data_IF_371402562689
#
_entry.id   IF_371402562689
#
_cell.length_a   1.000
_cell.length_b   1.000
_cell.length_c   1.000
_cell.angle_alpha   90.00
_cell.angle_beta   90.00
_cell.angle_gamma   90.00
#
_symmetry.space_group_name_H-M   'P 1'
#
loop_
_entity.id
_entity.type
_entity.pdbx_description
1 polymer ?
#
# COMPACT_ATOMS: atom_id res chain seq x y z
N UNK A 1 20.87 20.44 -8.30
CA UNK A 1 19.56 19.37 -7.58
C UNK A 1 19.41 17.80 -8.63
N UNK A 2 19.89 17.03 -7.67
CA UNK A 2 20.04 15.52 -8.33
C UNK A 2 18.00 15.29 -8.10
N UNK A 3 17.79 15.87 -9.28
CA UNK A 3 16.35 15.54 -10.18
C UNK A 3 15.70 13.92 -10.14
N UNK A 4 16.65 12.73 -9.89
CA UNK A 4 15.57 11.47 -9.57
C UNK A 4 15.85 11.45 -8.23
N UNK A 5 16.52 11.93 -7.49
CA UNK A 5 15.83 12.23 -6.05
C UNK A 5 14.95 13.03 -5.77
N UNK A 6 14.77 13.61 -6.02
CA UNK A 6 13.32 14.71 -6.05
C UNK A 6 12.39 14.08 -6.47
N UNK A 7 12.44 13.18 -7.57
CA UNK A 7 11.49 12.83 -8.19
C UNK A 7 10.82 11.28 -7.18
N UNK A 8 11.94 10.72 -6.93
CA UNK A 8 12.00 9.22 -6.05
C UNK A 8 11.45 9.59 -4.47
N UNK A 9 11.74 10.75 -3.72
CA UNK A 9 11.15 11.20 -2.70
C UNK A 9 9.64 11.73 -3.13
N UNK A 10 9.50 12.29 -3.58
CA UNK A 10 7.99 12.68 -4.11
C UNK A 10 6.77 11.64 -4.49
N UNK A 11 7.05 10.73 -5.46
CA UNK A 11 6.40 9.41 -5.71
C UNK A 11 6.23 8.80 -4.43
N UNK A 12 7.23 8.56 -3.15
CA UNK A 12 6.98 7.77 -2.66
C UNK A 12 6.70 8.58 -1.10
N UNK A 13 6.40 9.97 -1.11
CA UNK A 13 4.98 10.86 -0.53
C UNK A 13 3.79 10.12 -0.91
N UNK A 14 3.70 10.85 -2.22
CA UNK A 14 2.21 10.59 -2.62
C UNK A 14 2.13 9.52 -2.46
N UNK A 15 2.22 8.16 -2.81
CA UNK A 15 2.42 6.97 -2.49
C UNK A 15 1.75 6.50 -0.94
N UNK A 16 2.39 7.41 -0.17
CA UNK A 16 2.57 7.03 1.44
C UNK A 16 0.92 7.39 1.96
N UNK A 17 0.37 8.58 1.45
CA UNK A 17 -0.36 9.48 1.84
C UNK A 17 -1.58 8.90 0.89
N UNK A 18 -1.53 8.36 -0.31
CA UNK A 18 -3.24 7.59 -0.91
C UNK A 18 -2.94 6.27 -0.34
N UNK A 19 -1.82 5.52 0.09
CA UNK A 19 -2.03 4.50 0.80
C UNK A 19 -2.62 4.07 2.26
N UNK A 20 -2.07 5.50 2.67
CA UNK A 20 -2.78 5.47 4.06
C UNK A 20 -4.29 5.06 4.40
N UNK A 21 -5.27 5.26 3.44
CA UNK A 21 -6.79 4.67 3.34
C UNK A 21 -6.69 3.21 3.02
N UNK A 22 -5.77 2.65 2.66
CA UNK A 22 -5.57 0.87 2.57
C UNK A 22 -4.61 0.55 3.07
N UNK A 23 -4.01 1.29 4.58
CA UNK A 23 -2.99 0.37 5.26
C UNK A 23 -3.52 -0.83 5.67
N UNK A 24 -4.75 -1.23 5.75
CA UNK A 24 -5.36 -2.39 6.22
C UNK A 24 -5.53 -3.47 4.97
N UNK A 25 -4.84 -3.45 3.84
CA UNK A 25 -4.24 -4.41 2.86
C UNK A 25 -2.96 -4.92 3.50
N UNK A 26 -2.59 -4.40 4.25
CA UNK A 26 -1.52 -5.22 5.05
C UNK A 26 -1.21 -5.24 6.65
N UNK A 27 -2.67 -5.69 6.99
CA UNK A 27 -2.78 -5.89 8.50
C UNK A 27 -3.84 -7.24 8.09
N UNK A 28 -2.99 -8.36 8.35
CA UNK A 28 -3.68 -9.88 8.06
C UNK A 28 -4.71 -9.89 9.09
N UNK A 29 -5.54 -9.35 9.37
CA UNK A 29 -6.46 -9.61 10.60
C UNK A 29 -7.61 -8.77 10.37
N UNK A 30 -8.82 -9.29 10.96
CA UNK A 30 -9.96 -8.05 10.99
C UNK A 30 -9.60 -7.44 12.24
N UNK A 31 -9.11 -6.11 12.10
CA UNK A 31 -8.47 -5.41 13.27
C UNK A 31 -9.72 -4.07 13.57
N UNK A 32 -10.52 -4.73 14.11
CA UNK A 32 -11.98 -3.73 14.89
C UNK A 32 -10.53 -2.79 15.49
N UNK A 33 -11.75 -1.76 14.91
CA UNK A 33 -10.85 -0.16 14.93
C UNK A 33 -10.55 0.03 16.52
N UNK A 34 -9.37 0.00 17.11
CA UNK A 34 -8.99 0.11 19.08
C UNK A 34 -9.51 1.40 18.74
N UNK A 35 -10.53 1.42 19.49
CA UNK A 35 -10.30 2.91 19.66
C UNK A 35 -8.99 3.05 21.27
N UNK A 36 -7.91 3.37 20.50
CA UNK A 36 -6.71 3.97 21.52
C UNK A 36 -6.67 5.11 21.18
N UNK A 37 -7.54 5.79 22.52
CA UNK A 37 -6.70 6.69 23.01
C UNK A 37 -4.73 6.85 22.53
N UNK A 38 -5.12 7.99 22.51
CA UNK A 38 -3.70 8.55 22.80
C UNK A 38 -2.68 8.78 21.31
N UNK A 39 -2.64 8.45 20.24
CA UNK A 39 -2.03 8.85 19.27
C UNK A 39 -2.51 9.69 18.55
N UNK A 40 -1.49 10.81 18.09
CA UNK A 40 -2.58 11.55 17.16
C UNK A 40 -2.21 11.55 16.04
N UNK A 41 -3.88 11.53 15.23
CA UNK A 41 -3.75 11.11 13.54
C UNK A 41 -2.90 11.51 12.84
N UNK A 42 -2.14 12.99 13.21
CA UNK A 42 -0.91 12.99 12.15
C UNK A 42 0.42 12.22 12.26
N UNK A 43 0.49 11.80 13.49
CA UNK A 43 1.63 10.98 14.08
C UNK A 43 1.49 9.76 13.56
N UNK A 44 0.63 8.92 13.35
CA UNK A 44 0.24 7.89 12.70
C UNK A 44 0.55 7.74 10.84
N UNK A 45 0.12 9.01 10.28
CA UNK A 45 0.28 9.50 8.72
C UNK A 45 1.37 9.85 8.55
N UNK A 46 2.21 10.65 9.45
CA UNK A 46 3.78 10.79 8.98
C UNK A 46 4.36 9.42 8.97
N UNK A 47 4.24 8.91 10.26
CA UNK A 47 5.19 7.98 10.30
C UNK A 47 5.01 6.79 8.68
N UNK A 48 3.69 6.39 8.59
CA UNK A 48 3.25 5.87 7.20
C UNK A 48 4.18 6.47 6.36
N UNK A 49 3.53 7.70 5.98
CA UNK A 49 4.52 8.05 4.92
C UNK A 49 5.82 8.39 4.81
N UNK A 50 6.26 8.39 6.03
CA UNK A 50 7.80 8.62 5.79
C UNK A 50 8.41 6.72 5.61
N UNK A 51 7.79 5.43 6.09
CA UNK A 51 7.99 4.39 6.07
C UNK A 51 7.57 3.75 3.95
N UNK A 52 6.23 4.76 3.79
CA UNK A 52 6.55 4.45 2.09
C UNK A 52 7.20 5.14 1.43
N UNK A 53 7.84 6.31 1.99
CA UNK A 53 8.58 7.05 0.68
C UNK A 53 10.23 6.19 0.68
N UNK A 54 10.77 5.72 1.39
CA UNK A 54 11.40 4.43 1.47
C UNK A 54 11.51 3.50 0.83
N UNK A 55 10.19 2.59 1.33
CA UNK A 55 9.72 1.41 0.83
C UNK A 55 8.58 1.38 -0.82
N UNK A 56 8.55 2.47 -0.77
CA UNK A 56 7.45 2.32 -2.26
C UNK A 56 8.08 1.69 -3.49
N UNK A 57 9.08 1.58 -3.85
CA UNK A 57 9.65 0.59 -5.04
C UNK A 57 9.38 -0.90 -4.75
N UNK A 58 9.94 -1.37 -3.49
CA UNK A 58 9.46 -2.33 -3.50
C UNK A 58 7.82 -2.68 -2.79
N UNK A 59 6.95 -1.85 -2.45
CA UNK A 59 5.49 -1.89 -2.11
C UNK A 59 4.92 -2.21 -3.84
N UNK A 60 5.73 -1.09 -4.37
CA UNK A 60 5.33 -1.17 -5.99
C UNK A 60 5.16 -2.71 -6.69
N UNK A 61 6.12 -2.67 -6.77
CA UNK A 61 6.60 -4.25 -7.18
C UNK A 61 6.06 -5.47 -6.51
N UNK A 62 5.86 -5.45 -5.02
CA UNK A 62 5.07 -6.37 -4.68
C UNK A 62 3.63 -6.45 -4.90
N UNK A 63 2.63 -5.21 -4.87
CA UNK A 63 2.09 -4.98 -5.10
C UNK A 63 1.26 -5.27 -6.46
N UNK A 64 1.97 -4.88 -7.50
CA UNK A 64 2.01 -5.22 -8.50
C UNK A 64 2.10 -7.14 -9.01
N UNK A 65 2.83 -7.47 -8.38
CA UNK A 65 3.08 -9.01 -8.44
C UNK A 65 1.54 -9.93 -7.81
N UNK A 66 1.55 -9.30 -6.49
CA UNK A 66 -0.08 -9.76 -5.67
C UNK A 66 -0.86 -9.41 -6.89
N UNK A 67 -1.02 -8.67 -7.49
CA UNK A 67 -2.33 -8.15 -8.64
C UNK A 67 -2.25 -9.11 -9.42
N UNK A 68 -1.12 -9.13 -10.36
CA UNK A 68 -0.94 -10.03 -11.84
C UNK A 68 -1.50 -11.42 -11.30
N UNK A 69 -0.95 -11.90 -9.61
CA UNK A 69 -1.08 -13.47 -9.59
C UNK A 69 -2.92 -13.51 -9.32
N UNK A 70 -3.53 -12.80 -8.48
CA UNK A 70 -4.97 -12.52 -8.00
C UNK A 70 -5.76 -12.55 -9.72
N UNK A 71 -5.02 -11.55 -10.62
CA UNK A 71 -5.41 -11.44 -11.52
C UNK A 71 -5.94 -12.60 -12.61
N UNK A 72 -4.71 -13.47 -12.27
CA UNK A 72 -4.76 -14.79 -13.50
C UNK A 72 -5.57 -15.74 -12.82
N UNK A 73 -6.12 -15.41 -11.58
CA UNK A 73 -6.49 -16.49 -10.75
C UNK A 73 -7.98 -16.17 -11.07
N UNK A 74 -8.81 -15.17 -10.78
CA UNK A 74 -10.01 -14.62 -11.31
C UNK A 74 -9.78 -14.78 -12.86
N UNK A 75 -9.11 -14.50 -13.57
CA UNK A 75 -9.33 -14.57 -15.35
C UNK A 75 -9.63 -16.72 -15.36
N UNK A 76 -8.88 -17.72 -14.25
CA UNK A 76 -9.17 -18.87 -14.58
C UNK A 76 -10.38 -19.37 -13.85
N UNK A 77 -10.84 -18.98 -12.66
CA UNK A 77 -11.96 -19.45 -11.92
C UNK A 77 -13.29 -18.89 -13.04
N UNK A 78 -13.15 -17.31 -13.62
CA UNK A 78 -14.01 -17.11 -14.77
C UNK A 78 -14.31 -17.79 -15.78
N UNK A 79 -13.59 -18.87 -16.55
CA UNK A 79 -13.46 -19.52 -17.39
C UNK A 79 -13.73 -21.27 -17.08
N UNK A 80 -14.00 -21.32 -15.62
CA UNK A 80 -14.40 -23.03 -14.80
C UNK A 80 -15.86 -22.18 -14.99
N UNK A 81 -16.31 -21.12 -14.60
CA UNK A 81 -17.99 -21.37 -14.33
C UNK A 81 -18.22 -21.01 -15.34
N UNK A 82 -17.87 -21.29 -17.01
CA UNK A 82 -18.41 -21.30 -18.15
C UNK A 82 -18.65 -22.87 -18.50
N UNK A 83 -18.04 -23.12 -18.37
CA UNK A 83 -18.59 -24.62 -18.91
C UNK A 83 -18.91 -25.79 -17.51
#
# INVERSE_FOLDING_TARGET
MNLPIALFLVFGFCFGLLTYSNRHLFSEGPTKRRDNSESDPLDGRVMWTLICTMLWPLMVLTGLNTWWILARRRAVAARARKD
#
